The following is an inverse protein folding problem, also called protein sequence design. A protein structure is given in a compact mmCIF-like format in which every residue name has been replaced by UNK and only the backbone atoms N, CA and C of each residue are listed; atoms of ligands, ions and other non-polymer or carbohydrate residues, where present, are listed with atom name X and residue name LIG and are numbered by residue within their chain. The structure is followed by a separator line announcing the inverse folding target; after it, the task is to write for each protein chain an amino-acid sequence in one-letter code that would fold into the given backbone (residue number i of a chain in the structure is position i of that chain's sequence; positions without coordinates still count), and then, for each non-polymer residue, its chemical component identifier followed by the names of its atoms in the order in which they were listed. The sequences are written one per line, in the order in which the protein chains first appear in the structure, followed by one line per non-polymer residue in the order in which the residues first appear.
data_IF_200595142243
#
_entry.id   IF_200595142243
#
_cell.length_a   1.000
_cell.length_b   1.000
_cell.length_c   1.000
_cell.angle_alpha   90.00
_cell.angle_beta   90.00
_cell.angle_gamma   90.00
#
_symmetry.space_group_name_H-M   'P 1'
#
loop_
_entity.id
_entity.type
_entity.pdbx_description
1 polymer ?
#
# COMPACT_ATOMS: atom_id res chain seq x y z
N UNK A 1 71.69 -37.75 32.77
CA UNK A 1 71.75 -36.65 32.04
C UNK A 1 71.27 -36.62 30.64
N UNK A 2 70.06 -35.84 30.82
CA UNK A 2 69.42 -35.83 29.00
C UNK A 2 68.70 -36.62 28.87
N UNK A 3 67.44 -36.83 29.02
CA UNK A 3 66.13 -36.27 28.31
C UNK A 3 65.91 -36.01 26.94
N UNK A 4 65.03 -36.55 26.18
CA UNK A 4 64.83 -36.13 25.46
C UNK A 4 62.59 -36.94 25.02
N UNK A 5 62.17 -35.64 25.44
CA UNK A 5 60.55 -36.26 25.08
C UNK A 5 59.66 -36.71 24.03
N UNK A 6 58.52 -36.98 23.61
CA UNK A 6 57.59 -36.77 22.62
C UNK A 6 56.64 -37.04 22.70
N UNK A 7 55.88 -35.99 22.72
CA UNK A 7 54.54 -35.63 23.23
C UNK A 7 53.48 -36.50 21.75
N UNK A 8 52.78 -36.65 22.09
CA UNK A 8 51.23 -37.19 21.24
C UNK A 8 50.21 -36.38 21.09
N UNK A 9 50.31 -35.75 20.27
CA UNK A 9 48.73 -34.80 19.91
C UNK A 9 47.34 -35.83 20.33
N UNK A 10 46.87 -34.65 21.13
CA UNK A 10 45.56 -35.38 21.31
C UNK A 10 44.98 -34.54 20.08
N UNK A 11 44.17 -35.26 19.38
CA UNK A 11 42.84 -34.90 18.35
C UNK A 11 41.56 -34.26 19.27
N UNK A 12 41.18 -33.15 19.41
CA UNK A 12 39.63 -32.58 19.95
C UNK A 12 38.74 -33.07 18.61
N UNK A 13 38.12 -33.81 18.34
CA UNK A 13 37.01 -33.89 17.61
C UNK A 13 36.14 -32.91 18.12
N UNK A 14 35.61 -32.07 17.50
CA UNK A 14 34.72 -30.09 17.59
C UNK A 14 33.68 -31.21 16.98
N UNK A 15 32.15 -31.64 17.74
CA UNK A 15 30.66 -32.10 16.57
C UNK A 15 30.26 -31.19 17.02
N UNK A 16 29.80 -30.07 15.66
CA UNK A 16 29.10 -28.88 15.41
C UNK A 16 27.86 -29.38 15.69
N UNK A 17 26.84 -28.82 16.49
CA UNK A 17 25.61 -29.09 16.77
C UNK A 17 25.21 -28.34 15.48
N UNK A 18 24.36 -29.37 14.17
CA UNK A 18 23.40 -28.71 13.23
C UNK A 18 22.21 -28.64 13.22
N UNK A 19 22.10 -26.98 13.64
CA UNK A 19 21.36 -26.35 14.19
C UNK A 19 20.25 -26.07 13.16
N UNK A 20 19.06 -27.67 12.74
CA UNK A 20 18.48 -27.25 11.80
C UNK A 20 17.25 -25.71 12.37
N UNK A 21 17.60 -24.85 11.61
CA UNK A 21 16.71 -23.69 11.34
C UNK A 21 15.20 -24.79 11.14
N UNK A 22 14.59 -24.50 11.75
CA UNK A 22 12.81 -24.96 11.39
C UNK A 22 12.21 -23.63 10.85
N UNK A 23 12.20 -23.97 9.25
CA UNK A 23 11.33 -22.70 8.34
C UNK A 23 9.91 -22.89 9.43
N UNK A 24 9.84 -22.48 10.44
CA UNK A 24 8.40 -22.23 10.88
C UNK A 24 7.88 -21.13 10.62
N UNK A 25 6.67 -21.20 9.70
CA UNK A 25 5.58 -20.72 9.22
C UNK A 25 6.30 -19.13 9.26
N UNK A 26 6.08 -19.17 7.71
CA UNK A 26 6.06 -17.89 7.07
C UNK A 26 4.73 -17.54 6.65
N UNK A 27 4.65 -16.34 7.69
CA UNK A 27 2.84 -16.13 7.25
C UNK A 27 2.66 -15.95 6.29
N UNK A 28 1.39 -16.92 5.83
CA UNK A 28 1.19 -16.32 4.68
C UNK A 28 0.77 -14.78 4.41
N UNK A 29 1.78 -14.30 3.86
CA UNK A 29 1.24 -12.64 3.69
C UNK A 29 0.33 -12.57 2.52
N UNK A 30 -1.08 -11.98 2.48
CA UNK A 30 -2.15 -12.11 1.98
C UNK A 30 -1.80 -11.04 0.13
N UNK A 31 -1.07 -11.73 -0.70
CA UNK A 31 -0.62 -11.01 -1.46
C UNK A 31 -1.95 -10.64 -2.30
N UNK A 32 -2.25 -9.16 -2.44
CA UNK A 32 -2.97 -8.66 -3.45
C UNK A 32 -2.39 -8.67 -4.75
N UNK A 33 -3.04 -8.39 -5.91
CA UNK A 33 -2.70 -7.33 -7.36
C UNK A 33 -2.28 -6.45 -6.97
N UNK A 34 -2.51 -5.67 -6.04
CA UNK A 34 -2.24 -4.09 -5.77
C UNK A 34 -2.06 -4.61 -4.27
N UNK A 35 -1.26 -4.26 -3.59
CA UNK A 35 -1.28 -3.31 -2.08
C UNK A 35 -1.35 -2.14 -2.27
N UNK A 36 -2.15 -1.38 -1.25
CA UNK A 36 -2.23 0.01 -0.85
C UNK A 36 -1.58 0.40 0.42
N UNK A 37 -0.73 1.33 0.16
CA UNK A 37 0.28 1.94 1.18
C UNK A 37 0.15 3.41 0.82
N UNK A 38 0.39 4.17 1.94
CA UNK A 38 1.20 5.56 2.62
C UNK A 38 1.18 6.43 1.29
N UNK A 39 2.56 5.72 1.36
CA UNK A 39 3.62 7.02 0.24
C UNK A 39 3.51 6.36 -0.78
N UNK A 40 2.61 5.03 -1.82
CA UNK A 40 2.79 4.52 -2.95
C UNK A 40 1.63 3.66 -3.15
N UNK A 41 1.84 2.48 -4.00
CA UNK A 41 1.50 1.25 -4.76
C UNK A 41 2.31 0.81 -4.52
N UNK A 42 2.40 -0.83 -4.03
CA UNK A 42 2.99 -2.28 -3.99
C UNK A 42 2.03 -3.21 -5.03
N UNK A 43 2.86 -3.36 -6.09
CA UNK A 43 2.20 -4.04 -7.59
C UNK A 43 2.76 -5.61 -7.33
N UNK A 44 1.81 -6.57 -7.67
CA UNK A 44 2.15 -7.93 -7.87
C UNK A 44 3.21 -8.28 -9.03
N UNK A 45 4.03 -8.33 -9.21
CA UNK A 45 5.25 -8.74 -10.44
C UNK A 45 4.78 -9.78 -11.43
N UNK A 46 4.43 -9.51 -12.71
CA UNK A 46 3.69 -10.65 -13.19
C UNK A 46 4.81 -12.06 -13.67
N UNK A 47 4.08 -13.02 -13.79
CA UNK A 47 4.51 -14.48 -13.77
C UNK A 47 5.69 -14.86 -12.98
N UNK A 48 5.40 -14.57 -11.23
CA UNK A 48 5.84 -14.81 -10.09
C UNK A 48 6.81 -14.07 -10.13
N UNK A 49 7.31 -13.09 -10.81
CA UNK A 49 8.41 -11.55 -10.66
C UNK A 49 8.13 -10.99 -9.28
N UNK A 50 8.89 -10.66 -8.69
CA UNK A 50 9.00 -9.97 -7.43
C UNK A 50 8.16 -8.28 -7.64
N UNK A 51 7.50 -8.40 -6.43
CA UNK A 51 6.44 -7.13 -6.90
C UNK A 51 7.38 -5.92 -6.78
N UNK A 52 6.68 -5.02 -7.51
CA UNK A 52 7.19 -3.44 -7.59
C UNK A 52 6.46 -2.55 -7.05
N UNK A 53 7.42 -1.43 -6.59
CA UNK A 53 6.51 -0.30 -5.85
C UNK A 53 6.73 0.58 -6.51
N UNK A 54 5.35 1.56 -6.97
CA UNK A 54 5.60 2.78 -7.50
C UNK A 54 5.37 4.23 -6.34
N UNK A 55 6.67 4.46 -5.49
CA UNK A 55 6.52 5.70 -4.18
C UNK A 55 6.50 6.78 -4.86
N UNK A 56 5.97 7.44 -4.05
CA UNK A 56 5.67 9.02 -3.88
C UNK A 56 7.39 9.80 -4.32
N UNK A 57 7.11 10.79 -5.11
CA UNK A 57 8.55 11.48 -5.40
C UNK A 57 9.36 10.53 -6.67
N UNK A 58 8.54 9.47 -7.59
CA UNK A 58 8.82 8.64 -8.58
C UNK A 58 8.15 9.43 -9.98
N UNK A 59 9.41 9.27 -10.65
CA UNK A 59 9.24 9.97 -12.24
C UNK A 59 7.82 9.31 -12.45
N UNK A 60 7.03 10.24 -13.57
CA UNK A 60 5.86 9.53 -14.29
C UNK A 60 5.19 8.56 -14.82
N UNK A 61 6.84 8.39 -15.84
CA UNK A 61 6.63 7.50 -16.23
C UNK A 61 7.24 6.18 -15.94
N UNK A 62 8.33 6.26 -15.08
CA UNK A 62 8.36 4.78 -14.34
C UNK A 62 7.43 4.31 -13.21
N UNK A 63 6.62 5.55 -13.14
CA UNK A 63 5.02 4.69 -12.19
C UNK A 63 4.52 4.00 -13.10
N UNK A 64 3.79 4.71 -13.48
CA UNK A 64 3.32 4.21 -14.68
C UNK A 64 3.57 2.41 -15.27
N UNK A 65 4.67 3.06 -15.69
CA UNK A 65 5.47 1.20 -16.13
C UNK A 65 5.66 0.56 -15.06
N UNK A 66 5.62 0.54 -13.73
CA UNK A 66 5.55 -0.29 -12.93
C UNK A 66 4.03 -0.65 -12.59
N UNK A 67 2.90 0.08 -12.50
CA UNK A 67 1.49 -0.13 -12.40
C UNK A 67 0.98 -0.78 -13.66
N UNK A 68 1.58 -0.52 -14.55
CA UNK A 68 1.33 -0.95 -15.80
C UNK A 68 1.48 -2.23 -15.98
N UNK A 69 2.69 -3.24 -15.51
CA UNK A 69 2.88 -4.56 -15.50
C UNK A 69 2.14 -5.07 -14.54
N UNK A 70 1.46 -4.72 -13.92
CA UNK A 70 0.02 -5.53 -13.13
C UNK A 70 -1.00 -5.03 -13.64
N UNK A 71 -1.84 -3.97 -13.97
CA UNK A 71 -2.51 -3.69 -14.53
C UNK A 71 -2.88 -3.18 -15.88
N UNK A 72 -2.06 -3.86 -16.54
CA UNK A 72 -2.14 -3.15 -18.28
C UNK A 72 -2.19 -1.43 -18.18
N UNK A 73 -1.79 -1.17 -19.70
CA UNK A 73 -1.89 0.07 -20.18
C UNK A 73 -3.12 1.23 -19.02
N UNK A 74 -3.17 2.56 -18.95
CA UNK A 74 -3.55 3.17 -18.76
C UNK A 74 -5.37 3.09 -19.16
N UNK A 75 -6.22 3.51 -18.79
CA UNK A 75 -7.29 3.63 -19.18
C UNK A 75 -7.49 5.00 -19.73
N UNK A 76 -6.90 5.83 -19.13
CA UNK A 76 -7.10 6.94 -19.14
C UNK A 76 -5.94 8.08 -18.89
N UNK A 77 -5.40 8.74 -19.50
CA UNK A 77 -4.62 10.10 -18.77
C UNK A 77 -4.82 11.53 -19.25
N UNK A 78 -4.35 12.58 -18.24
CA UNK A 78 -4.89 13.66 -18.63
C UNK A 78 -4.48 14.68 -17.72
N UNK A 79 -4.58 16.26 -17.38
CA UNK A 79 -4.52 17.21 -16.58
C UNK A 79 -5.63 17.21 -15.92
N UNK A 80 -5.76 17.53 -14.64
CA UNK A 80 -7.14 17.92 -13.84
C UNK A 80 -6.27 19.58 -13.93
N UNK A 81 -7.00 20.68 -14.37
CA UNK A 81 -6.38 22.00 -14.45
C UNK A 81 -6.86 22.91 -13.34
N UNK A 82 -7.56 22.10 -12.50
CA UNK A 82 -7.57 23.23 -11.37
C UNK A 82 -7.85 21.73 -10.48
N UNK A 83 -6.91 21.63 -9.03
CA UNK A 83 -7.42 21.39 -7.94
C UNK A 83 -7.07 22.08 -7.51
N UNK A 84 -7.66 22.07 -5.69
CA UNK A 84 -7.82 22.96 -4.74
C UNK A 84 -6.53 23.45 -4.16
N UNK A 85 -5.52 22.16 -4.41
CA UNK A 85 -3.97 23.08 -4.33
C UNK A 85 -3.39 24.78 -4.99
N UNK A 86 -4.25 24.67 -6.29
CA UNK A 86 -3.83 25.89 -7.19
C UNK A 86 -2.66 25.46 -8.32
N UNK A 87 -2.77 24.14 -8.21
CA UNK A 87 -1.29 24.01 -9.47
C UNK A 87 -1.94 22.65 -10.08
N UNK A 88 -1.97 22.37 -11.50
CA UNK A 88 -2.40 21.50 -12.41
C UNK A 88 -1.72 20.23 -12.24
N UNK A 89 -2.91 18.97 -11.63
CA UNK A 89 -2.43 17.82 -10.97
C UNK A 89 -2.55 16.44 -12.63
N UNK A 90 -1.40 16.08 -13.09
CA UNK A 90 -1.30 14.98 -13.61
C UNK A 90 -2.70 13.80 -13.45
N UNK A 91 -3.35 13.01 -14.06
CA UNK A 91 -3.82 11.95 -14.09
C UNK A 91 -3.20 10.39 -14.50
N UNK A 92 -3.27 9.63 -14.06
CA UNK A 92 -3.18 8.24 -15.22
C UNK A 92 -4.02 6.85 -14.26
N UNK A 93 -5.60 6.86 -14.56
CA UNK A 93 -6.23 5.62 -14.57
C UNK A 93 -6.20 4.37 -15.01
N UNK A 94 -6.56 3.06 -14.44
CA UNK A 94 -5.70 2.05 -14.37
C UNK A 94 -7.32 0.93 -14.36
N UNK A 95 -7.70 -0.20 -15.19
CA UNK A 95 -8.72 -0.81 -14.18
C UNK A 95 -8.71 -1.08 -12.80
N UNK A 96 -9.93 -1.58 -12.34
CA UNK A 96 -9.89 -1.55 -10.92
C UNK A 96 -10.00 -0.16 -10.00
N UNK A 97 -10.04 0.89 -11.10
CA UNK A 97 -10.32 2.21 -10.01
C UNK A 97 -9.16 2.60 -9.67
N UNK A 98 -7.83 2.34 -9.76
CA UNK A 98 -7.00 3.01 -9.61
C UNK A 98 -6.31 4.24 -9.95
N UNK A 99 -6.44 5.75 -9.55
CA UNK A 99 -5.73 6.86 -10.59
C UNK A 99 -4.35 6.87 -10.37
N UNK A 100 -3.29 7.35 -10.31
CA UNK A 100 -2.43 8.01 -9.87
C UNK A 100 -2.36 9.53 -10.08
N UNK A 101 -1.78 10.43 -9.06
CA UNK A 101 -1.83 11.86 -9.31
C UNK A 101 -0.33 12.16 -9.59
N UNK A 102 -0.08 13.02 -10.40
CA UNK A 102 0.99 13.84 -10.47
C UNK A 102 1.20 15.22 -10.43
N UNK A 103 2.40 15.60 -10.03
CA UNK A 103 2.82 17.65 -9.68
C UNK A 103 4.13 17.38 -10.09
N UNK A 104 4.21 18.08 -10.76
CA UNK A 104 5.37 18.10 -11.33
C UNK A 104 6.66 17.51 -12.01
N UNK A 105 5.68 16.00 -12.96
CA UNK A 105 6.31 15.25 -13.55
C UNK A 105 6.46 14.08 -12.44
N UNK A 106 6.60 14.46 -11.08
CA UNK A 106 6.27 13.17 -10.39
C UNK A 106 5.08 12.20 -8.98
N UNK A 107 5.45 11.52 -9.19
CA UNK A 107 3.81 10.63 -8.42
C UNK A 107 3.89 10.98 -7.46
N UNK A 108 2.61 11.94 -6.89
CA UNK A 108 2.46 12.85 -5.74
C UNK A 108 1.23 11.87 -4.61
N UNK A 109 0.54 11.20 -5.21
CA UNK A 109 -0.64 10.43 -4.73
C UNK A 109 -1.24 9.69 -5.66
N UNK A 110 -2.00 8.42 -5.00
CA UNK A 110 -2.80 7.42 -5.58
C UNK A 110 -4.40 7.66 -4.86
N UNK A 111 -5.48 7.06 -6.01
CA UNK A 111 -6.72 7.01 -5.19
C UNK A 111 -7.68 5.54 -5.89
N UNK A 112 -7.61 4.98 -4.76
CA UNK A 112 -8.55 3.71 -5.19
C UNK A 112 -10.71 4.31 -5.19
N UNK A 113 -10.85 4.46 -6.54
CA UNK A 113 -12.36 5.12 -6.54
C UNK A 113 -13.16 4.37 -5.95
N UNK A 114 -14.25 5.17 -6.25
CA UNK A 114 -16.06 4.35 -5.91
C UNK A 114 -16.17 3.32 -6.85
N UNK A 115 -16.55 2.00 -6.15
CA UNK A 115 -16.68 0.76 -7.52
C UNK A 115 -15.31 -0.13 -7.63
N UNK A 116 -14.67 0.72 -6.96
CA UNK A 116 -13.51 0.35 -7.31
C UNK A 116 -12.93 -1.11 -7.27
N UNK A 117 -11.70 -1.87 -7.66
CA UNK A 117 -11.95 -3.41 -7.03
C UNK A 117 -11.48 -3.52 -5.32
N UNK A 118 -12.25 -5.19 -4.75
CA UNK A 118 -12.31 -5.23 -3.82
C UNK A 118 -11.06 -6.16 -3.31
N UNK A 119 -10.56 -6.78 -4.24
CA UNK A 119 -8.77 -7.12 -4.51
C UNK A 119 -7.91 -6.46 -4.11
N UNK A 120 -7.76 -5.07 -4.26
CA UNK A 120 -6.64 -3.77 -3.93
C UNK A 120 -6.94 -3.53 -2.25
N UNK A 121 -5.74 -3.84 -1.59
CA UNK A 121 -5.89 -3.79 -0.33
C UNK A 121 -4.64 -3.21 0.27
N UNK A 122 -5.13 -2.83 1.91
CA UNK A 122 -3.37 -2.79 2.96
C UNK A 122 -2.83 -4.38 3.34
N UNK A 123 -1.89 -4.24 3.62
CA UNK A 123 -1.39 -5.47 3.97
C UNK A 123 -2.08 -6.14 5.23
N UNK A 124 -2.79 -4.93 5.93
CA UNK A 124 -3.70 -5.62 7.20
C UNK A 124 -5.39 -5.86 6.13
N UNK A 125 -5.40 -5.84 5.10
CA UNK A 125 -6.62 -5.76 4.78
C UNK A 125 -7.43 -5.16 4.37
N UNK A 126 -7.40 -3.76 4.90
CA UNK A 126 -8.44 -2.75 5.17
C UNK A 126 -8.45 -2.57 3.33
N UNK A 127 -9.81 -2.51 2.51
CA UNK A 127 -9.35 -1.65 1.35
C UNK A 127 -11.13 -1.38 1.13
N UNK A 128 -11.42 -1.37 0.19
CA UNK A 128 -12.92 -1.23 -0.25
C UNK A 128 -13.95 -2.40 0.23
N UNK A 129 -14.89 -1.75 0.75
CA UNK A 129 -16.07 -3.05 1.53
C UNK A 129 -15.62 -3.17 3.13
N UNK A 130 -14.69 -2.98 3.61
CA UNK A 130 -14.13 -2.74 4.98
C UNK A 130 -15.04 -2.13 5.56
N UNK A 131 -15.94 -2.70 6.53
CA UNK A 131 -16.67 -2.06 7.81
C UNK A 131 -15.97 -0.76 8.81
N UNK A 132 -16.62 0.04 9.47
CA UNK A 132 -15.99 0.81 10.15
C UNK A 132 -15.43 0.45 11.54
N UNK A 133 -16.53 -0.77 11.56
CA UNK A 133 -15.94 -1.72 12.88
C UNK A 133 -14.09 -2.07 12.53
N UNK A 134 -14.11 -3.08 11.71
CA UNK A 134 -13.01 -3.40 11.34
C UNK A 134 -11.81 -2.69 10.61
N UNK A 135 -12.63 -1.04 10.33
CA UNK A 135 -11.43 -0.23 10.17
C UNK A 135 -10.83 0.42 11.24
N UNK A 136 -11.34 0.65 12.22
CA UNK A 136 -11.28 0.77 13.80
C UNK A 136 -10.10 -0.06 14.24
N UNK A 137 -10.88 -1.65 14.24
CA UNK A 137 -9.92 -2.57 14.86
C UNK A 137 -8.68 -2.73 14.15
N UNK A 138 -8.43 -2.50 12.91
CA UNK A 138 -7.47 -2.57 11.91
C UNK A 138 -6.52 -1.47 11.84
N UNK A 139 -6.56 -0.56 11.85
CA UNK A 139 -6.15 0.91 12.17
C UNK A 139 -6.36 1.38 13.30
N UNK A 140 -5.84 1.15 14.69
CA UNK A 140 -6.60 1.84 15.74
C UNK A 140 -6.36 3.41 16.00
N UNK A 141 -5.78 4.05 15.15
CA UNK A 141 -5.58 5.53 15.52
C UNK A 141 -6.31 6.14 14.11
N UNK A 142 -7.29 5.31 13.45
CA UNK A 142 -8.29 5.90 12.52
C UNK A 142 -9.10 6.70 12.79
N UNK A 143 -9.18 8.12 12.72
CA UNK A 143 -10.30 9.10 12.90
C UNK A 143 -11.94 8.62 12.06
N UNK A 144 -12.83 8.37 12.48
CA UNK A 144 -13.34 8.07 11.69
C UNK A 144 -14.88 9.50 11.86
N UNK A 145 -15.06 9.91 10.47
CA UNK A 145 -15.59 11.68 10.73
C UNK A 145 -16.67 11.07 10.43
N UNK A 146 -17.91 11.08 11.01
CA UNK A 146 -19.67 10.90 10.66
C UNK A 146 -20.30 11.67 9.66
N UNK A 147 -19.45 13.17 9.07
CA UNK A 147 -19.65 14.26 7.62
C UNK A 147 -20.92 14.47 8.09
N UNK A 148 -20.89 14.91 9.31
CA UNK A 148 -22.56 15.76 9.90
C UNK A 148 -22.11 17.52 9.87
N UNK A 149 -21.19 18.06 9.53
CA UNK A 149 -20.69 19.41 9.48
C UNK A 149 -22.16 20.53 8.64
N UNK A 150 -22.55 20.73 9.43
CA UNK A 150 -23.46 22.05 8.44
C UNK A 150 -22.98 22.90 8.02
N UNK A 151 -22.57 22.39 6.38
CA UNK A 151 -21.97 23.06 5.53
C UNK A 151 -21.97 22.60 4.30
N UNK A 152 -22.34 21.36 4.05
CA UNK A 152 -22.47 20.30 2.71
C UNK A 152 -21.51 19.72 2.46
N UNK A 153 -20.70 19.00 3.69
CA UNK A 153 -19.31 18.00 3.43
C UNK A 153 -20.04 16.71 2.70
N UNK A 154 -18.62 16.40 2.22
CA UNK A 154 -18.94 14.98 1.08
C UNK A 154 -19.56 13.78 1.94
N UNK A 155 -20.09 13.72 3.15
CA UNK A 155 -20.31 12.41 3.68
C UNK A 155 -19.39 12.24 4.36
N UNK A 156 -19.78 11.08 5.29
CA UNK A 156 -18.88 10.54 6.16
C UNK A 156 -17.10 10.18 5.79
N UNK A 157 -16.62 9.75 6.35
CA UNK A 157 -15.01 9.76 5.97
C UNK A 157 -13.86 9.24 7.07
N UNK A 158 -13.06 9.09 6.50
CA UNK A 158 -12.05 8.37 7.65
C UNK A 158 -10.74 9.24 6.94
N UNK A 159 -9.77 9.53 8.57
CA UNK A 159 -8.37 9.85 8.09
C UNK A 159 -7.38 8.96 8.35
N UNK A 160 -6.15 9.24 8.82
CA UNK A 160 -4.74 8.72 9.20
C UNK A 160 -3.99 9.57 9.10
N UNK A 161 -3.32 10.23 10.38
CA UNK A 161 -1.99 11.64 9.89
C UNK A 161 -1.32 10.70 9.03
N UNK A 162 -0.49 9.74 8.92
CA UNK A 162 0.20 9.07 8.28
C UNK A 162 -0.31 7.97 7.17
N UNK A 163 -1.26 7.83 6.83
CA UNK A 163 -2.10 6.84 6.45
C UNK A 163 -2.88 7.13 4.61
N UNK A 164 -3.40 6.00 4.25
CA UNK A 164 -4.93 6.38 3.48
C UNK A 164 -5.98 7.32 4.07
N UNK A 165 -6.41 8.01 3.73
CA UNK A 165 -7.69 8.66 3.82
C UNK A 165 -9.05 7.85 3.06
N UNK A 166 -10.49 8.10 3.13
CA UNK A 166 -10.97 7.75 2.71
C UNK A 166 -12.75 7.71 2.69
N UNK A 167 -13.68 7.70 1.85
CA UNK A 167 -15.02 7.74 1.85
C UNK A 167 -15.57 6.63 2.68
N UNK A 168 -16.72 6.50 3.33
CA UNK A 168 -17.71 5.55 3.65
C UNK A 168 -19.50 5.85 2.82
N UNK A 169 -19.84 4.90 2.84
CA UNK A 169 -21.39 4.99 2.65
C UNK A 169 -22.21 5.45 3.50
N UNK A 170 -21.64 5.57 4.75
CA UNK A 170 -22.50 6.02 5.84
C UNK A 170 -21.87 6.04 7.15
N UNK A 171 -22.70 6.28 8.35
CA UNK A 171 -22.05 7.04 9.55
C UNK A 171 -21.88 5.78 10.66
N UNK A 172 -22.78 4.74 10.22
CA UNK A 172 -22.82 3.33 11.29
C UNK A 172 -21.62 2.55 11.22
N UNK A 173 -21.81 1.74 12.40
CA UNK A 173 -20.43 0.65 12.54
C UNK A 173 -20.36 -0.21 11.49
N UNK A 174 -21.48 -0.49 10.83
CA UNK A 174 -21.65 -1.51 9.47
C UNK A 174 -21.41 -0.51 8.33
N UNK A 175 -21.27 0.60 8.15
CA UNK A 175 -20.86 1.90 6.88
C UNK A 175 -19.94 0.92 6.45
N UNK A 176 -19.41 1.64 5.23
CA UNK A 176 -17.95 0.22 4.67
C UNK A 176 -17.37 1.54 3.81
N UNK A 177 -16.10 0.97 3.54
CA UNK A 177 -14.85 2.04 2.94
C UNK A 177 -15.56 1.93 1.55
N UNK A 178 -16.22 3.17 0.60
CA UNK A 178 -16.34 3.29 -1.05
C UNK A 178 -15.23 3.31 -1.63
N UNK A 179 -14.36 4.00 -0.96
CA UNK A 179 -13.02 4.42 -1.77
C UNK A 179 -12.05 5.03 -0.57
N UNK A 180 -11.15 4.88 -1.20
CA UNK A 180 -9.62 5.44 -0.57
C UNK A 180 -8.36 6.03 -1.73
N UNK A 181 -7.70 6.94 -0.93
CA UNK A 181 -6.51 8.01 -1.04
C UNK A 181 -5.48 7.93 -0.08
N UNK A 182 -4.52 8.53 -0.73
CA UNK A 182 -3.33 9.17 -0.34
C UNK A 182 -2.19 9.95 -1.01
N UNK A 183 -1.87 10.94 0.07
CA UNK A 183 -0.70 12.07 -1.00
C UNK A 183 -1.95 13.09 -1.79
N UNK A 184 -1.52 13.46 -2.43
CA UNK A 184 -1.78 14.47 -3.49
C UNK A 184 -2.67 14.51 -4.02
N UNK A 185 -3.90 14.49 -3.95
CA UNK A 185 -5.37 13.96 -5.46
C UNK A 185 -6.04 15.24 -5.43
N UNK A 186 -6.77 14.58 -6.50
CA UNK A 186 -7.81 15.57 -7.09
C UNK A 186 -9.20 15.46 -6.71
N UNK A 187 -9.33 14.80 -5.46
CA UNK A 187 -10.25 14.37 -4.87
C UNK A 187 -11.02 15.97 -4.35
N UNK A 188 -11.65 16.59 -4.68
CA UNK A 188 -12.48 17.84 -4.30
C UNK A 188 -13.10 17.16 -2.96
N UNK A 189 -12.84 17.88 -2.02
CA UNK A 189 -13.26 17.90 -0.33
C UNK A 189 -14.02 18.85 0.13
#
# INVERSE_FOLDING_TARGET
MKIFATAAAIACAIALPTVFLSVAEAAMVKTFPVTLVANGLIVAGPGGQAPQTARFGMVRAAAIKIVSAGLGAPTKTGVYPECGSGHAIGYAKFRGGIELSFVGGELVGWTLEDGGSQNYRMANGVGIGTNVTTLQRLLPKVFVDPGNEEGGGLGPGFTLDDGPNGWLDGNKPTSKVTSMYSGETCIVE
#
